data_IF_164037982715
#
_entry.id   IF_164037982715
#
_cell.length_a   1.000
_cell.length_b   1.000
_cell.length_c   1.000
_cell.angle_alpha   90.00
_cell.angle_beta   90.00
_cell.angle_gamma   90.00
#
_symmetry.space_group_name_H-M   'P 1'
#
loop_
_entity.id
_entity.type
_entity.pdbx_description
1 polymer ?
#
# COMPACT_ATOMS: atom_id res chain seq x y z
N UNK A 1 -36.69 29.80 12.40
CA UNK A 1 -36.70 27.89 13.36
C UNK A 1 -36.83 27.01 11.57
N UNK A 2 -35.50 26.73 11.14
CA UNK A 2 -35.09 25.40 10.40
C UNK A 2 -35.58 24.54 10.35
N UNK A 3 -36.26 24.31 9.59
CA UNK A 3 -37.14 22.89 9.61
C UNK A 3 -35.82 21.95 9.31
N UNK A 4 -35.25 20.89 10.13
CA UNK A 4 -34.49 20.24 9.78
C UNK A 4 -35.53 18.73 8.80
N UNK A 5 -35.00 18.87 7.39
CA UNK A 5 -35.55 18.03 6.64
C UNK A 5 -34.58 16.77 7.19
N UNK A 6 -35.67 15.81 7.51
CA UNK A 6 -35.20 14.43 7.86
C UNK A 6 -34.08 13.77 7.07
N UNK A 7 -32.96 13.39 7.17
CA UNK A 7 -32.02 13.37 6.08
C UNK A 7 -32.57 11.28 5.78
N UNK A 8 -32.98 11.41 4.68
CA UNK A 8 -33.43 10.42 4.15
C UNK A 8 -32.71 8.98 4.30
N UNK A 9 -33.30 7.79 4.60
CA UNK A 9 -32.20 6.85 4.62
C UNK A 9 -31.93 6.41 3.68
N UNK A 10 -30.11 6.74 3.55
CA UNK A 10 -29.32 5.99 2.28
C UNK A 10 -30.49 4.52 2.16
N UNK A 11 -30.01 4.45 0.59
CA UNK A 11 -29.73 2.67 0.21
C UNK A 11 -28.64 1.96 0.05
N UNK A 12 -27.79 3.10 0.36
CA UNK A 12 -26.33 2.70 0.22
C UNK A 12 -25.05 3.32 1.67
N UNK A 13 -24.62 2.77 2.47
CA UNK A 13 -24.17 3.66 3.21
C UNK A 13 -22.59 3.18 2.72
N UNK A 14 -21.66 3.78 2.49
CA UNK A 14 -20.11 3.47 2.03
C UNK A 14 -19.43 4.01 3.47
N UNK A 15 -18.36 3.42 4.07
CA UNK A 15 -17.68 3.93 5.13
C UNK A 15 -16.37 3.43 4.45
N UNK A 16 -15.18 4.82 4.59
CA UNK A 16 -14.29 5.39 4.06
C UNK A 16 -13.84 6.39 2.80
N UNK A 17 -13.27 6.82 2.50
CA UNK A 17 -12.82 7.49 1.40
C UNK A 17 -11.76 7.39 0.69
N UNK A 18 -10.99 6.57 0.21
CA UNK A 18 -10.25 6.00 -0.59
C UNK A 18 -10.82 5.67 -2.30
N UNK A 19 -9.57 5.46 -2.73
CA UNK A 19 -10.30 4.51 -4.03
C UNK A 19 -11.88 3.90 -3.85
N UNK A 20 -11.06 2.64 -3.24
CA UNK A 20 -12.59 1.78 -2.92
C UNK A 20 -13.92 2.38 -3.24
N UNK A 21 -13.70 2.99 -1.97
CA UNK A 21 -15.04 3.85 -1.26
C UNK A 21 -15.42 4.76 -2.77
N UNK A 22 -14.88 5.43 -2.95
CA UNK A 22 -15.25 6.61 -4.10
C UNK A 22 -15.30 6.04 -5.52
N UNK A 23 -15.32 4.20 -5.89
CA UNK A 23 -15.63 3.59 -6.88
C UNK A 23 -16.89 3.14 -6.35
N UNK A 24 -17.13 2.65 -5.63
CA UNK A 24 -17.99 2.16 -4.82
C UNK A 24 -19.46 3.09 -4.30
N UNK A 25 -19.02 4.11 -4.27
CA UNK A 25 -20.00 5.10 -4.34
C UNK A 25 -20.75 5.65 -5.66
N UNK A 26 -19.35 5.92 -6.42
CA UNK A 26 -19.95 6.50 -7.88
C UNK A 26 -20.63 5.20 -8.85
N UNK A 27 -20.04 4.05 -8.65
CA UNK A 27 -20.91 2.68 -9.08
C UNK A 27 -22.75 2.76 -8.48
N UNK A 28 -22.61 2.61 -7.60
CA UNK A 28 -23.75 2.84 -6.76
C UNK A 28 -24.48 3.96 -6.86
N UNK A 29 -24.14 5.14 -7.44
CA UNK A 29 -25.14 5.98 -7.62
C UNK A 29 -25.49 6.24 -9.39
N UNK A 30 -24.78 5.43 -9.74
CA UNK A 30 -25.20 5.35 -11.10
C UNK A 30 -26.02 4.05 -11.27
N UNK A 31 -25.55 3.52 -10.61
CA UNK A 31 -26.67 1.86 -10.23
C UNK A 31 -28.26 2.91 -9.61
N UNK A 32 -28.40 4.24 -9.74
CA UNK A 32 -29.72 4.42 -9.05
C UNK A 32 -29.64 4.68 -7.26
N UNK A 33 -29.33 4.03 -6.94
CA UNK A 33 -29.29 4.32 -5.52
C UNK A 33 -28.71 5.61 -4.84
N UNK A 34 -29.13 5.72 -3.84
CA UNK A 34 -28.88 7.00 -2.59
C UNK A 34 -27.82 6.33 -1.81
N UNK A 35 -26.89 7.11 -2.01
CA UNK A 35 -25.42 6.66 -0.90
C UNK A 35 -25.27 8.41 0.02
N UNK A 36 -24.65 7.50 0.76
CA UNK A 36 -23.64 8.42 1.78
C UNK A 36 -22.40 7.58 1.86
N UNK A 37 -21.55 8.50 1.93
CA UNK A 37 -20.27 8.39 2.31
C UNK A 37 -20.16 8.87 3.60
N UNK A 38 -19.01 8.24 4.81
CA UNK A 38 -18.45 8.49 6.22
C UNK A 38 -17.14 8.49 5.77
N UNK A 39 -16.17 9.87 5.82
CA UNK A 39 -14.69 9.80 5.88
C UNK A 39 -14.38 10.32 7.15
N UNK A 40 -13.39 9.66 7.75
CA UNK A 40 -13.15 9.45 8.82
C UNK A 40 -12.06 11.11 9.49
N UNK A 41 -11.38 11.46 7.89
CA UNK A 41 -10.61 12.45 7.57
C UNK A 41 -10.95 13.27 7.31
N UNK A 42 -10.39 14.76 7.81
CA UNK A 42 -11.08 15.65 7.34
C UNK A 42 -10.60 15.82 5.57
N UNK A 43 -11.20 17.18 5.29
CA UNK A 43 -11.43 17.37 3.63
C UNK A 43 -9.89 17.92 2.93
N UNK A 44 -8.93 17.71 3.62
CA UNK A 44 -7.86 18.41 3.46
C UNK A 44 -6.79 17.02 3.70
N UNK A 45 -6.85 16.50 4.26
CA UNK A 45 -6.45 14.65 4.54
C UNK A 45 -6.94 12.91 3.83
N UNK A 46 -8.36 13.38 3.34
CA UNK A 46 -9.55 12.66 2.63
C UNK A 46 -8.33 12.00 1.29
N UNK A 47 -8.90 10.49 1.39
CA UNK A 47 -8.55 9.84 0.32
C UNK A 47 -7.67 8.33 0.53
N UNK A 48 -7.76 8.54 2.25
CA UNK A 48 -6.77 7.39 2.73
C UNK A 48 -5.28 7.21 2.15
N UNK A 49 -4.73 5.88 2.10
CA UNK A 49 -3.87 5.77 0.91
C UNK A 49 -3.24 5.90 -0.19
N UNK A 50 -4.51 5.88 -0.55
CA UNK A 50 -4.61 6.41 -2.44
C UNK A 50 -3.90 7.24 -2.57
N UNK A 51 -4.05 8.62 -1.55
CA UNK A 51 -3.32 9.88 -2.31
C UNK A 51 -1.83 9.58 -2.09
N UNK A 52 -1.02 8.42 -1.94
CA UNK A 52 0.30 8.33 -1.93
C UNK A 52 0.52 7.77 -3.16
N UNK A 53 -0.67 6.84 -4.11
CA UNK A 53 -0.45 6.12 -5.18
C UNK A 53 0.02 6.86 -6.12
N UNK A 54 0.84 6.14 -7.36
CA UNK A 54 1.30 6.51 -8.43
C UNK A 54 0.84 6.02 -9.60
N UNK A 55 0.52 4.35 -9.82
CA UNK A 55 0.80 3.68 -10.57
C UNK A 55 -0.49 2.79 -10.02
N UNK A 56 -1.03 1.95 -10.59
CA UNK A 56 -2.02 1.04 -11.08
C UNK A 56 -1.94 -0.24 -11.81
N UNK A 57 -1.75 -1.53 -11.42
CA UNK A 57 -1.71 -2.50 -12.40
C UNK A 57 -2.91 -3.22 -13.37
N UNK A 58 -2.72 -3.23 -14.28
CA UNK A 58 -3.89 -3.96 -15.30
C UNK A 58 -3.99 -5.01 -15.87
N UNK A 59 -4.58 -5.58 -16.92
CA UNK A 59 -4.80 -6.90 -17.78
C UNK A 59 -5.28 -5.58 -19.35
N UNK A 60 -4.11 -6.21 -20.45
CA UNK A 60 -4.33 -5.74 -21.21
C UNK A 60 -3.80 -6.32 -22.56
N UNK A 61 -4.73 -6.82 -23.52
CA UNK A 61 -4.47 -7.77 -24.89
C UNK A 61 -3.10 -6.89 -25.78
N UNK A 62 -2.90 -5.94 -25.50
CA UNK A 62 -2.26 -5.16 -26.61
C UNK A 62 -1.68 -3.76 -26.18
N UNK A 63 -0.54 -2.82 -26.73
CA UNK A 63 -0.53 -1.87 -26.36
C UNK A 63 -1.71 -0.74 -26.82
N UNK A 64 -1.86 0.34 -24.95
CA UNK A 64 -2.28 1.60 -25.30
C UNK A 64 -1.74 2.54 -25.17
N UNK A 65 -2.17 3.76 -25.51
CA UNK A 65 -1.20 5.19 -24.77
C UNK A 65 -0.59 5.40 -23.59
N UNK A 66 -1.47 4.79 -22.83
CA UNK A 66 -0.68 4.60 -21.28
C UNK A 66 0.15 3.39 -20.71
N UNK A 67 0.22 2.70 -21.59
CA UNK A 67 1.23 0.84 -21.29
C UNK A 67 1.38 0.58 -22.62
N UNK A 68 2.95 0.22 -23.02
CA UNK A 68 3.31 -0.74 -24.04
C UNK A 68 2.65 -2.04 -23.50
N UNK A 69 3.32 -2.92 -24.92
CA UNK A 69 2.74 -4.28 -24.50
C UNK A 69 1.77 -4.96 -24.74
N UNK A 70 1.68 -5.90 -24.24
CA UNK A 70 0.41 -6.86 -23.36
C UNK A 70 0.55 -7.41 -21.99
N UNK A 71 -0.26 -7.90 -21.45
CA UNK A 71 -0.53 -8.39 -19.96
C UNK A 71 -1.56 -9.30 -20.04
N UNK A 72 -1.86 -10.41 -20.37
CA UNK A 72 -3.24 -11.13 -20.55
C UNK A 72 -3.10 -11.87 -19.12
N UNK A 73 -4.12 -12.20 -18.74
CA UNK A 73 -4.81 -12.83 -17.83
C UNK A 73 -4.04 -14.07 -17.19
N UNK A 74 -3.56 -14.40 -17.84
CA UNK A 74 -2.65 -15.77 -17.65
C UNK A 74 -1.42 -15.00 -16.91
N UNK A 75 -0.84 -14.15 -17.69
CA UNK A 75 0.61 -14.06 -17.70
C UNK A 75 0.46 -13.01 -15.93
N UNK A 76 -0.81 -12.55 -15.88
CA UNK A 76 -0.86 -11.78 -14.52
C UNK A 76 -1.16 -12.31 -13.42
N UNK A 77 -1.28 -13.16 -13.47
CA UNK A 77 -2.34 -14.55 -12.51
C UNK A 77 -0.96 -15.43 -12.19
N UNK A 78 -0.21 -15.99 -13.43
CA UNK A 78 1.24 -16.05 -12.73
C UNK A 78 1.59 -15.29 -12.12
N UNK A 79 2.21 -13.90 -12.12
CA UNK A 79 2.91 -13.06 -11.46
C UNK A 79 2.03 -13.66 -9.95
N UNK A 80 0.72 -13.25 -10.19
CA UNK A 80 0.44 -12.81 -8.53
C UNK A 80 0.54 -14.62 -7.70
N UNK A 81 0.28 -15.44 -7.83
CA UNK A 81 0.85 -16.48 -7.65
C UNK A 81 1.99 -16.90 -7.44
N UNK A 82 3.35 -15.94 -7.87
CA UNK A 82 4.54 -16.22 -7.39
C UNK A 82 4.59 -15.07 -6.24
N UNK A 83 4.37 -14.36 -6.34
CA UNK A 83 4.58 -13.63 -5.26
C UNK A 83 3.59 -13.86 -4.18
N UNK A 84 2.56 -14.32 -4.18
CA UNK A 84 1.74 -14.61 -2.78
C UNK A 84 1.97 -16.43 -2.52
N UNK A 85 3.11 -16.81 -3.51
CA UNK A 85 3.52 -18.22 -3.22
C UNK A 85 2.06 -19.13 -3.08
N UNK A 86 1.33 -19.24 -3.84
CA UNK A 86 -0.42 -19.78 -4.39
C UNK A 86 -1.45 -19.47 -2.85
N UNK A 87 -0.81 -18.53 -1.91
CA UNK A 87 -1.83 -18.11 -1.13
C UNK A 87 -3.03 -17.37 -1.75
N UNK A 88 -3.45 -17.23 -2.25
CA UNK A 88 -4.61 -16.92 -3.07
C UNK A 88 -6.00 -16.86 -3.48
N UNK A 89 -6.93 -16.61 -3.01
CA UNK A 89 -8.09 -16.85 -3.71
C UNK A 89 -8.46 -16.52 -5.01
N UNK A 90 -8.37 -18.18 -5.93
CA UNK A 90 -8.23 -18.14 -7.81
C UNK A 90 -9.72 -17.64 -7.93
N UNK A 91 -10.78 -17.55 -7.44
CA UNK A 91 -12.12 -16.70 -8.17
C UNK A 91 -11.51 -15.24 -8.01
N UNK A 92 -11.46 -14.73 -6.68
CA UNK A 92 -11.45 -13.69 -6.83
C UNK A 92 -10.16 -12.53 -7.60
N UNK A 93 -8.77 -13.53 -7.36
CA UNK A 93 -8.22 -12.96 -8.41
C UNK A 93 -8.09 -13.03 -9.69
N UNK A 94 -9.05 -13.87 -10.14
CA UNK A 94 -9.64 -13.90 -11.73
C UNK A 94 -10.45 -12.78 -12.12
N UNK A 95 -11.45 -12.67 -11.13
CA UNK A 95 -12.30 -11.22 -10.89
C UNK A 95 -11.62 -9.83 -11.09
N UNK A 96 -10.53 -9.98 -10.50
CA UNK A 96 -9.66 -9.00 -9.92
C UNK A 96 -9.04 -8.41 -11.45
N UNK A 97 -8.49 -9.67 -11.59
CA UNK A 97 -7.55 -9.09 -12.72
C UNK A 97 -8.31 -8.78 -14.45
N UNK A 98 -9.70 -9.56 -14.69
CA UNK A 98 -10.15 -9.13 -15.78
C UNK A 98 -11.10 -8.27 -15.39
N UNK A 99 -11.60 -7.22 -14.50
CA UNK A 99 -12.11 -6.28 -14.16
C UNK A 99 -11.19 -5.16 -14.02
N UNK A 100 -9.32 -5.14 -14.52
CA UNK A 100 -8.43 -4.38 -14.27
C UNK A 100 -8.44 -3.93 -15.84
N UNK A 101 -9.08 -4.81 -16.68
CA UNK A 101 -9.26 -4.42 -18.12
C UNK A 101 -10.13 -3.21 -18.65
N UNK A 102 -11.47 -3.52 -17.25
CA UNK A 102 -12.19 -2.23 -18.10
C UNK A 102 -12.47 -1.02 -16.86
N UNK A 103 -11.60 -1.46 -15.43
CA UNK A 103 -11.62 0.02 -14.45
C UNK A 103 -11.06 0.90 -15.54
N UNK A 104 -10.03 0.63 -16.24
CA UNK A 104 -8.75 1.83 -17.01
C UNK A 104 -10.04 2.96 -17.27
N UNK A 105 -10.96 2.50 -18.72
CA UNK A 105 -11.97 3.22 -19.53
C UNK A 105 -12.62 4.14 -18.42
N UNK A 106 -13.53 3.08 -17.62
CA UNK A 106 -14.00 3.86 -16.12
C UNK A 106 -13.79 4.86 -15.70
N UNK A 107 -12.48 4.94 -15.25
CA UNK A 107 -11.78 5.76 -14.46
C UNK A 107 -11.40 7.02 -15.24
N UNK A 108 -10.86 6.71 -16.38
CA UNK A 108 -11.02 8.09 -17.36
C UNK A 108 -12.12 8.57 -17.76
N UNK A 109 -13.66 8.10 -17.74
CA UNK A 109 -14.61 8.50 -17.72
C UNK A 109 -15.27 9.39 -16.54
N UNK A 110 -14.79 9.03 -15.31
CA UNK A 110 -14.77 9.50 -13.71
C UNK A 110 -13.66 10.60 -13.75
N UNK A 111 -13.04 11.47 -14.64
CA UNK A 111 -12.29 12.36 -14.57
C UNK A 111 -10.88 12.26 -14.34
N UNK A 112 -10.33 10.64 -13.95
CA UNK A 112 -8.60 9.99 -14.16
C UNK A 112 -8.30 10.67 -15.26
N UNK A 113 -6.88 11.31 -15.21
CA UNK A 113 -6.15 11.13 -16.08
C UNK A 113 -4.78 10.47 -15.67
N UNK A 114 -4.37 9.90 -16.58
CA UNK A 114 -2.85 8.85 -16.93
C UNK A 114 -1.96 9.72 -17.66
N UNK A 115 -0.93 9.11 -17.44
CA UNK A 115 0.44 9.82 -18.20
C UNK A 115 0.73 8.76 -19.26
N UNK A 116 1.60 9.25 -19.78
CA UNK A 116 2.09 8.44 -21.31
C UNK A 116 3.69 7.68 -20.52
N UNK A 117 3.45 6.57 -21.24
CA UNK A 117 4.78 5.86 -20.46
C UNK A 117 6.06 6.08 -20.60
N UNK A 118 5.91 6.86 -21.81
CA UNK A 118 7.16 7.44 -22.49
C UNK A 118 7.45 8.44 -21.44
N UNK A 119 7.23 9.23 -20.43
CA UNK A 119 7.30 10.69 -20.42
C UNK A 119 7.54 10.38 -18.99
N UNK A 120 7.43 9.56 -17.98
CA UNK A 120 7.85 8.74 -16.84
C UNK A 120 9.72 8.70 -16.76
N UNK A 121 10.52 9.37 -15.72
CA UNK A 121 11.56 9.29 -15.27
C UNK A 121 11.80 8.29 -14.93
N UNK A 122 11.51 7.26 -14.71
CA UNK A 122 11.30 5.79 -13.82
C UNK A 122 11.03 4.92 -15.06
N UNK A 123 12.17 3.69 -14.93
CA UNK A 123 12.00 2.22 -15.55
C UNK A 123 10.85 1.75 -15.18
N UNK A 124 9.83 1.88 -15.25
CA UNK A 124 8.60 1.26 -14.70
C UNK A 124 8.28 -0.29 -15.41
N UNK A 125 7.72 -1.11 -14.24
CA UNK A 125 6.85 -2.18 -15.10
C UNK A 125 6.12 -1.67 -16.36
N UNK A 126 6.08 -2.39 -17.35
CA UNK A 126 5.68 -2.37 -18.96
C UNK A 126 3.66 -2.76 -18.47
N UNK A 127 3.34 -3.08 -17.09
CA UNK A 127 2.62 -3.82 -16.59
C UNK A 127 1.51 -2.55 -15.71
N UNK A 128 1.83 -1.61 -16.02
CA UNK A 128 1.13 -0.67 -14.81
C UNK A 128 0.84 0.49 -15.51
N UNK A 129 -0.26 1.19 -15.58
CA UNK A 129 -0.36 2.73 -15.77
C UNK A 129 -0.28 3.47 -14.69
N UNK A 130 0.04 5.00 -15.10
CA UNK A 130 0.64 6.11 -14.36
C UNK A 130 -0.25 7.11 -14.30
N UNK A 131 -0.63 7.25 -13.05
CA UNK A 131 -1.85 8.64 -12.94
C UNK A 131 -1.00 9.80 -12.94
N UNK A 132 -1.34 10.66 -13.92
CA UNK A 132 -1.30 11.90 -13.81
C UNK A 132 -1.59 12.97 -12.91
N UNK A 133 -0.35 13.10 -12.06
CA UNK A 133 -0.45 13.79 -10.74
C UNK A 133 -0.60 12.71 -9.56
N UNK A 134 -0.05 11.69 -9.70
CA UNK A 134 -0.09 10.59 -8.85
C UNK A 134 -2.01 10.24 -8.07
N UNK A 135 -1.88 10.45 -7.31
CA UNK A 135 -2.89 9.21 -6.46
C UNK A 135 -3.78 10.60 -5.89
N UNK A 136 -2.95 11.97 -5.50
CA UNK A 136 -4.19 12.72 -5.17
C UNK A 136 -4.87 13.20 -5.99
N UNK A 137 -4.04 13.10 -6.88
CA UNK A 137 -4.89 13.97 -8.39
C UNK A 137 -6.24 12.95 -8.86
N UNK A 138 -5.92 11.79 -9.13
CA UNK A 138 -6.93 10.58 -9.24
C UNK A 138 -8.19 10.71 -8.25
N UNK A 139 -7.42 11.15 -7.10
CA UNK A 139 -8.78 10.66 -5.74
C UNK A 139 -9.86 12.06 -5.58
N UNK A 140 -9.02 13.00 -6.24
CA UNK A 140 -9.72 14.69 -6.26
C UNK A 140 -10.75 14.77 -7.39
N UNK A 141 -10.31 13.71 -8.55
CA UNK A 141 -11.15 13.68 -9.88
C UNK A 141 -12.79 12.59 -9.13
N UNK A 142 -12.25 11.77 -8.65
CA UNK A 142 -13.25 10.95 -8.28
C UNK A 142 -14.23 11.47 -6.93
N UNK A 143 -13.41 12.11 -6.44
CA UNK A 143 -14.65 13.12 -4.96
C UNK A 143 -15.27 14.10 -5.95
N UNK A 144 -14.90 14.53 -7.26
CA UNK A 144 -15.40 15.48 -7.82
C UNK A 144 -16.51 14.87 -8.80
N UNK A 145 -16.66 13.96 -9.15
CA UNK A 145 -17.41 12.95 -9.84
C UNK A 145 -18.67 12.28 -8.64
N UNK A 146 -18.08 12.14 -7.71
CA UNK A 146 -19.31 11.55 -6.51
C UNK A 146 -20.16 12.40 -5.88
N UNK A 147 -19.33 13.82 -5.91
CA UNK A 147 -20.48 14.99 -5.85
C UNK A 147 -21.23 15.86 -6.52
N UNK A 148 -20.75 15.32 -8.05
CA UNK A 148 -21.48 16.13 -9.10
C UNK A 148 -22.80 14.43 -9.27
N UNK A 149 -22.49 13.54 -9.17
CA UNK A 149 -23.69 12.61 -8.71
C UNK A 149 -24.50 12.06 -7.43
N UNK A 150 -24.62 13.42 -6.66
CA UNK A 150 -24.93 13.90 -5.58
C UNK A 150 -24.65 12.63 -4.29
N UNK A 151 -23.55 12.37 -4.23
CA UNK A 151 -23.12 11.60 -3.25
C UNK A 151 -23.31 12.37 -1.99
N UNK A 152 -23.39 12.40 -0.91
CA UNK A 152 -23.53 12.60 0.36
C UNK A 152 -22.44 12.43 0.87
N UNK A 153 -21.33 12.82 1.54
CA UNK A 153 -20.25 12.67 1.94
C UNK A 153 -20.10 13.69 3.54
N UNK A 154 -19.84 12.51 4.51
CA UNK A 154 -19.40 13.06 5.70
C UNK A 154 -17.57 13.29 6.08
N UNK A 155 -17.56 14.29 6.58
CA UNK A 155 -15.95 14.20 6.77
C UNK A 155 -15.66 14.26 8.16
N UNK A 156 -14.85 13.91 8.37
CA UNK A 156 -14.91 13.83 10.38
C UNK A 156 -15.24 13.09 10.89
N UNK A 157 -15.70 12.18 10.12
CA UNK A 157 -16.65 11.57 10.80
C UNK A 157 -16.40 9.83 11.01
N UNK A 158 -16.25 9.22 12.13
CA UNK A 158 -15.74 8.28 12.76
C UNK A 158 -17.20 6.75 12.89
N UNK A 159 -16.92 5.86 12.03
CA UNK A 159 -17.52 4.68 12.55
C UNK A 159 -17.37 4.24 13.79
N UNK A 160 -18.29 3.94 15.20
CA UNK A 160 -17.79 3.67 16.11
C UNK A 160 -18.52 2.52 16.75
N UNK A 161 -19.79 2.37 16.18
CA UNK A 161 -20.68 0.68 15.96
C UNK A 161 -20.83 0.80 14.73
N UNK A 162 -21.62 -0.68 14.62
CA UNK A 162 -22.30 -1.03 13.59
C UNK A 162 -23.21 -2.32 13.87
N UNK A 163 -24.09 -2.47 13.56
CA UNK A 163 -24.90 -3.69 13.14
C UNK A 163 -25.83 -3.81 11.87
N UNK A 164 -25.73 -5.33 12.00
CA UNK A 164 -26.32 -6.10 10.27
C UNK A 164 -26.88 -7.35 11.02
N UNK A 165 -28.27 -7.11 10.01
CA UNK A 165 -28.40 -8.81 10.15
C UNK A 165 -29.24 -9.01 8.99
N UNK A 166 -29.38 -10.30 8.61
CA UNK A 166 -29.84 -11.35 7.24
C UNK A 166 -31.38 -10.52 6.58
N UNK A 167 -32.29 -10.35 7.53
CA UNK A 167 -33.60 -9.75 7.48
C UNK A 167 -33.79 -8.34 7.28
N UNK A 168 -32.93 -7.69 7.95
CA UNK A 168 -33.51 -6.41 8.22
C UNK A 168 -31.79 -5.05 7.57
N UNK A 169 -31.72 -3.74 7.83
CA UNK A 169 -31.50 -2.43 7.09
C UNK A 169 -29.92 -2.96 8.21
N UNK A 170 -28.31 -2.66 7.61
CA UNK A 170 -27.39 -2.13 8.23
C UNK A 170 -27.50 -1.08 8.87
N UNK A 171 -26.77 -0.72 9.84
CA UNK A 171 -27.03 0.70 10.74
C UNK A 171 -25.44 0.67 11.07
N UNK A 172 -25.52 1.82 11.19
CA UNK A 172 -24.20 2.31 11.99
C UNK A 172 -24.06 3.24 12.87
N UNK A 173 -23.14 3.65 13.71
CA UNK A 173 -22.98 4.72 14.58
C UNK A 173 -21.87 5.69 13.98
N UNK A 174 -21.90 6.96 13.99
CA UNK A 174 -21.07 7.64 13.34
C UNK A 174 -20.94 8.89 14.50
N UNK A 175 -20.00 9.20 14.80
CA UNK A 175 -19.37 10.00 15.62
C UNK A 175 -19.19 10.98 14.73
N UNK A 176 -19.21 12.40 14.51
CA UNK A 176 -19.12 13.50 14.26
C UNK A 176 -19.01 14.77 15.46
N UNK A 177 -18.05 15.49 15.74
CA UNK A 177 -18.37 16.85 16.51
C UNK A 177 -18.65 16.34 17.68
N UNK A 178 -18.25 15.53 18.70
CA UNK A 178 -18.20 14.78 19.59
C UNK A 178 -19.99 14.10 19.83
N UNK A 179 -20.53 14.04 18.59
CA UNK A 179 -22.11 13.83 18.72
C UNK A 179 -22.15 12.68 17.52
N UNK A 180 -22.84 11.45 18.39
CA UNK A 180 -23.16 10.11 17.48
C UNK A 180 -24.33 10.38 17.02
N UNK A 181 -24.60 9.88 15.76
CA UNK A 181 -25.55 9.88 14.76
C UNK A 181 -25.78 8.35 14.55
N UNK A 182 -27.35 7.88 14.66
CA UNK A 182 -27.13 6.50 14.21
C UNK A 182 -27.92 6.68 13.17
N UNK A 183 -27.11 6.33 11.67
CA UNK A 183 -27.25 5.73 10.35
C UNK A 183 -27.51 4.30 9.75
N UNK A 184 -28.88 4.28 9.51
CA UNK A 184 -29.47 2.99 8.63
C UNK A 184 -29.25 2.88 7.33
N UNK A 185 -29.46 2.05 6.75
CA UNK A 185 -29.14 1.90 4.89
C UNK A 185 -29.53 0.48 5.00
N UNK A 186 -30.06 0.37 3.58
CA UNK A 186 -30.15 -0.91 2.72
C UNK A 186 -29.00 -2.07 2.97
N UNK A 187 -28.10 -1.62 2.61
CA UNK A 187 -26.49 -2.25 2.22
C UNK A 187 -25.37 -1.29 2.97
N UNK A 188 -24.34 -1.85 3.35
CA UNK A 188 -23.25 -1.37 3.53
C UNK A 188 -21.96 -1.66 2.72
N UNK A 189 -21.04 -0.88 2.36
CA UNK A 189 -19.70 -1.40 1.73
C UNK A 189 -18.49 -0.89 2.53
N UNK A 190 -17.93 -1.77 3.54
CA UNK A 190 -16.88 -1.02 4.23
C UNK A 190 -15.25 -1.11 3.01
N UNK A 191 -15.24 0.04 3.29
CA UNK A 191 -13.63 0.61 2.44
C UNK A 191 -13.40 1.07 3.06
N UNK A 192 -12.70 0.77 4.19
CA UNK A 192 -11.44 1.51 5.07
C UNK A 192 -10.14 1.07 5.53
N UNK A 193 -9.90 0.37 4.04
CA UNK A 193 -8.10 0.04 4.58
C UNK A 193 -7.85 -0.86 5.71
N UNK A 194 -6.62 -1.02 5.30
CA UNK A 194 -5.97 -1.56 7.02
C UNK A 194 -6.30 -1.16 8.49
N UNK A 195 -4.86 -1.31 9.32
CA UNK A 195 -5.02 -1.23 10.75
C UNK A 195 -3.38 -0.41 10.64
N UNK A 196 -2.63 -0.26 9.93
CA UNK A 196 -1.37 0.14 9.91
C UNK A 196 -1.13 1.23 10.64
N UNK A 197 -2.11 2.37 10.70
CA UNK A 197 -2.21 3.87 11.49
C UNK A 197 -2.27 3.27 12.81
N UNK A 198 -3.13 2.48 13.56
CA UNK A 198 -2.92 1.67 14.61
C UNK A 198 -1.79 1.39 15.50
N UNK A 199 -1.01 2.13 16.40
CA UNK A 199 0.29 1.58 16.35
C UNK A 199 0.64 0.71 17.89
N UNK A 200 -0.66 0.67 18.21
CA UNK A 200 -1.44 -0.38 19.73
C UNK A 200 -1.30 -1.62 18.97
N UNK A 201 -2.12 -1.48 17.73
CA UNK A 201 -2.57 -2.83 17.31
C UNK A 201 -1.07 -3.63 16.81
N UNK A 202 -0.84 -2.55 16.21
CA UNK A 202 0.68 -3.20 15.68
C UNK A 202 1.52 -3.82 16.16
N UNK A 203 1.69 -2.94 17.96
CA UNK A 203 2.35 -3.84 18.49
C UNK A 203 1.83 -4.93 19.42
N UNK A 204 0.33 -4.87 19.40
CA UNK A 204 -0.19 -6.51 19.41
C UNK A 204 0.49 -7.54 18.77
N UNK A 205 0.68 -7.06 17.26
CA UNK A 205 1.19 -8.14 16.37
C UNK A 205 1.81 -8.29 16.22
N UNK A 206 3.05 -7.07 16.33
CA UNK A 206 4.32 -7.31 15.73
C UNK A 206 5.13 -7.78 17.23
N UNK A 207 4.66 -7.14 18.38
CA UNK A 207 5.92 -6.49 19.61
C UNK A 207 6.63 -5.36 19.45
N UNK A 208 7.02 -5.25 20.49
CA UNK A 208 7.94 -3.83 20.62
C UNK A 208 8.94 -3.36 19.64
N UNK A 209 8.76 -4.05 18.63
CA UNK A 209 9.76 -3.62 17.24
C UNK A 209 8.78 -2.63 16.27
N UNK A 210 7.36 -2.56 16.73
CA UNK A 210 6.36 -1.79 16.34
C UNK A 210 6.21 -0.57 16.27
N UNK A 211 7.43 -0.03 17.54
CA UNK A 211 7.54 1.20 17.92
C UNK A 211 8.41 2.02 16.92
N UNK A 212 9.45 1.47 16.24
CA UNK A 212 10.33 1.50 15.17
C UNK A 212 9.72 2.18 13.70
N UNK A 213 8.60 1.51 13.55
CA UNK A 213 7.96 1.38 12.54
C UNK A 213 7.65 2.69 11.95
N UNK A 214 7.79 2.92 10.62
CA UNK A 214 7.03 4.39 9.98
C UNK A 214 5.98 3.99 9.32
N UNK A 215 4.72 5.28 9.34
CA UNK A 215 3.27 4.41 8.60
C UNK A 215 3.56 5.57 7.46
N UNK A 216 4.19 4.57 6.14
CA UNK A 216 3.70 5.74 4.66
C UNK A 216 2.66 6.16 4.52
N UNK A 217 1.58 5.99 4.78
CA UNK A 217 0.19 6.72 4.47
C UNK A 217 -0.48 7.00 5.78
N UNK A 218 -1.51 7.37 5.22
CA UNK A 218 -2.53 8.24 6.14
C UNK A 218 -2.78 7.31 7.95
N UNK A 219 -2.92 8.86 8.43
CA UNK A 219 -2.79 8.54 10.16
C UNK A 219 -4.47 7.75 10.10
N UNK A 220 -5.29 7.97 9.40
CA UNK A 220 -6.59 7.66 9.63
C UNK A 220 -6.99 6.19 9.25
N UNK A 221 -6.46 4.89 9.05
CA UNK A 221 -6.57 3.71 8.63
C UNK A 221 -5.97 2.76 10.15
N UNK A 222 -6.63 3.07 10.99
CA UNK A 222 -6.71 2.85 12.14
C UNK A 222 -6.69 1.36 12.12
N UNK A 223 -8.25 0.55 11.70
CA UNK A 223 -8.58 -0.53 11.86
C UNK A 223 -9.92 -0.51 12.78
N UNK A 224 -10.69 0.65 12.72
CA UNK A 224 -12.02 0.75 13.74
C UNK A 224 -12.60 -0.25 13.25
N UNK A 225 -13.23 -0.25 12.00
CA UNK A 225 -14.45 -0.64 10.80
C UNK A 225 -13.93 -2.15 10.94
N UNK A 226 -12.61 -2.65 11.16
CA UNK A 226 -12.21 -3.86 10.68
C UNK A 226 -12.60 -4.59 12.08
N UNK A 227 -11.84 -3.79 13.26
CA UNK A 227 -12.54 -4.60 14.93
C UNK A 227 -13.79 -4.40 14.65
N UNK A 228 -14.70 -3.74 14.16
CA UNK A 228 -16.00 -3.92 14.05
C UNK A 228 -16.84 -5.06 13.35
N UNK A 229 -16.23 -5.10 12.59
CA UNK A 229 -16.61 -6.43 11.27
C UNK A 229 -16.28 -7.54 11.90
N UNK A 230 -14.87 -8.00 12.84
CA UNK A 230 -14.23 -9.17 13.30
C UNK A 230 -15.40 -9.11 14.50
N UNK A 231 -15.69 -8.08 15.38
CA UNK A 231 -16.31 -8.59 16.70
C UNK A 231 -17.95 -8.75 16.59
N UNK A 232 -18.34 -8.37 15.21
CA UNK A 232 -19.79 -8.84 14.65
C UNK A 232 -19.68 -10.62 14.01
N UNK A 233 -18.43 -11.09 14.13
CA UNK A 233 -18.55 -12.32 13.61
C UNK A 233 -18.07 -12.56 12.13
N UNK A 234 -17.57 -11.39 11.72
CA UNK A 234 -17.17 -11.94 9.84
C UNK A 234 -15.64 -12.29 10.40
N UNK A 235 -15.40 -13.48 9.75
CA UNK A 235 -14.35 -14.22 9.33
C UNK A 235 -12.85 -13.53 8.75
N UNK A 236 -12.27 -13.31 9.80
CA UNK A 236 -10.75 -13.06 9.68
C UNK A 236 -9.97 -13.79 8.07
N UNK A 237 -9.04 -12.65 7.94
CA UNK A 237 -8.16 -13.63 6.45
C UNK A 237 -6.61 -12.83 6.77
N UNK A 238 -5.73 -13.39 6.47
CA UNK A 238 -4.10 -13.38 6.37
C UNK A 238 -4.07 -13.10 7.83
N UNK A 239 -3.09 -12.51 7.89
CA UNK A 239 -1.93 -12.44 9.60
C UNK A 239 -1.91 -11.26 9.80
N UNK A 240 -2.35 -10.48 10.93
CA UNK A 240 -2.02 -9.50 11.63
C UNK A 240 -0.64 -8.84 11.76
N UNK A 241 0.10 -9.76 12.00
CA UNK A 241 1.58 -9.86 12.16
C UNK A 241 2.72 -9.40 10.58
N UNK A 242 1.77 -9.46 9.51
CA UNK A 242 2.30 -9.33 8.26
C UNK A 242 2.03 -7.96 7.56
N UNK A 243 2.56 -7.49 7.01
CA UNK A 243 2.44 -6.13 6.42
C UNK A 243 3.53 -6.04 5.06
N UNK A 244 2.88 -5.11 4.26
CA UNK A 244 3.96 -4.74 3.00
C UNK A 244 5.39 -3.50 3.55
N UNK A 245 6.12 -3.75 3.63
CA UNK A 245 7.13 -2.89 4.24
C UNK A 245 7.83 -2.81 3.37
N UNK A 246 8.80 -1.34 3.43
CA UNK A 246 9.51 -0.92 2.72
C UNK A 246 11.04 -0.08 3.64
N UNK A 247 11.86 -0.09 2.97
CA UNK A 247 13.16 0.73 3.13
C UNK A 247 12.54 2.42 3.26
N UNK A 248 12.44 2.97 4.45
CA UNK A 248 12.12 4.42 4.02
C UNK A 248 13.42 4.87 4.84
N UNK A 249 13.40 6.53 4.85
CA UNK A 249 14.17 7.77 5.59
C UNK A 249 14.25 7.87 6.43
N UNK A 250 14.74 7.45 7.75
CA UNK A 250 14.22 7.26 9.51
C UNK A 250 14.03 8.81 9.69
N UNK A 251 14.31 9.67 8.89
CA UNK A 251 14.08 11.27 8.93
C UNK A 251 12.45 11.88 8.54
N UNK A 252 12.59 10.88 7.85
CA UNK A 252 10.88 11.16 7.72
C UNK A 252 9.73 11.27 8.70
N UNK A 253 8.61 11.85 7.96
CA UNK A 253 7.50 12.12 9.34
C UNK A 253 6.96 10.62 9.62
N UNK A 254 6.65 10.26 10.96
CA UNK A 254 5.80 9.01 11.34
C UNK A 254 4.38 8.62 10.31
N UNK A 255 4.00 9.58 9.94
CA UNK A 255 2.51 9.51 9.39
C UNK A 255 3.03 9.95 8.02
N UNK A 256 2.37 9.90 7.17
CA UNK A 256 2.14 10.63 5.62
C UNK A 256 3.21 10.59 4.81
N UNK A 257 4.52 9.96 5.18
CA UNK A 257 5.88 9.99 4.32
C UNK A 257 5.61 9.53 2.60
N UNK A 258 4.59 8.64 2.51
CA UNK A 258 4.42 7.98 1.13
C UNK A 258 5.45 7.29 0.63
N UNK A 259 5.43 7.96 -0.92
CA UNK A 259 5.94 7.10 -1.77
C UNK A 259 7.64 8.36 -1.92
N UNK A 260 7.57 8.99 -1.17
CA UNK A 260 9.19 10.07 -1.51
C UNK A 260 9.93 9.63 -0.45
N UNK A 261 9.71 8.93 0.75
CA UNK A 261 10.55 8.81 1.92
C UNK A 261 11.51 7.48 1.52
N UNK A 262 11.12 6.79 0.28
CA UNK A 262 11.34 5.36 0.04
C UNK A 262 12.83 5.74 -0.59
N UNK A 263 13.92 4.34 0.17
CA UNK A 263 15.01 4.59 -0.32
C UNK A 263 15.14 3.29 -1.49
N UNK A 264 15.35 3.40 -2.39
CA UNK A 264 15.66 2.66 -3.55
C UNK A 264 17.13 2.52 -4.00
N UNK A 265 18.13 3.01 -3.22
CA UNK A 265 19.46 2.86 -3.75
C UNK A 265 20.27 1.47 -2.97
N UNK A 266 19.45 0.71 -2.55
CA UNK A 266 20.18 0.17 -1.78
C UNK A 266 21.13 -1.03 -2.38
N UNK A 267 20.93 -1.66 -3.50
CA UNK A 267 21.68 -1.99 -4.83
C UNK A 267 22.86 -1.37 -4.83
N UNK A 268 23.09 -0.03 -4.67
CA UNK A 268 24.04 0.55 -5.15
C UNK A 268 25.45 0.49 -4.28
N UNK A 269 24.83 0.27 -2.42
CA UNK A 269 25.96 -0.17 -1.89
C UNK A 269 25.89 -1.02 -0.73
N UNK A 270 26.31 -0.87 0.46
CA UNK A 270 25.75 -1.67 1.51
C UNK A 270 25.10 -1.39 2.16
N UNK A 271 24.19 -2.07 3.32
CA UNK A 271 23.16 -1.65 4.35
C UNK A 271 24.03 -2.37 5.34
N UNK A 272 24.20 -1.46 6.65
CA UNK A 272 24.65 -1.99 7.42
C UNK A 272 23.63 -1.63 8.86
N UNK A 273 23.49 -2.58 10.20
CA UNK A 273 22.71 -2.02 11.23
C UNK A 273 23.42 -1.28 11.97
N UNK A 274 22.67 -0.96 13.30
CA UNK A 274 23.60 0.30 13.99
C UNK A 274 25.05 -0.21 14.73
N UNK A 275 25.56 -1.30 14.75
CA UNK A 275 26.46 -2.53 15.10
C UNK A 275 27.46 -2.09 14.30
N UNK A 276 27.33 -1.28 13.07
CA UNK A 276 28.16 -1.37 11.83
C UNK A 276 28.50 -2.57 10.66
N UNK A 277 27.38 -3.45 11.06
CA UNK A 277 27.32 -4.96 10.50
C UNK A 277 26.24 -5.29 9.39
N UNK A 278 26.90 -5.42 8.40
CA UNK A 278 25.86 -6.42 7.33
C UNK A 278 25.04 -7.74 7.69
N UNK A 279 24.16 -7.49 7.06
CA UNK A 279 23.07 -8.60 8.00
C UNK A 279 22.33 -9.46 6.32
N UNK A 280 22.70 -8.55 5.49
CA UNK A 280 21.80 -9.24 4.19
C UNK A 280 22.27 -9.04 2.99
N UNK A 281 21.88 -10.00 2.51
CA UNK A 281 22.25 -9.57 0.68
C UNK A 281 21.54 -8.55 -0.06
N UNK A 282 22.06 -6.99 -0.42
CA UNK A 282 21.68 -6.29 -1.08
C UNK A 282 21.15 -6.90 -2.74
N UNK A 283 22.07 -7.24 -3.25
CA UNK A 283 21.90 -7.86 -4.83
C UNK A 283 21.03 -9.28 -5.01
N UNK A 284 20.45 -9.98 -3.57
CA UNK A 284 19.45 -10.66 -3.82
C UNK A 284 18.33 -10.86 -5.08
N UNK A 285 18.19 -9.49 -4.82
CA UNK A 285 16.94 -9.25 -5.23
C UNK A 285 17.40 -7.90 -6.58
N UNK A 286 17.67 -8.25 -7.48
CA UNK A 286 17.85 -7.45 -8.98
C UNK A 286 16.35 -6.74 -9.51
N UNK A 287 15.86 -7.29 -9.32
CA UNK A 287 14.29 -7.02 -10.11
C UNK A 287 14.23 -6.04 -9.09
N UNK A 288 13.20 -5.36 -10.30
CA UNK A 288 12.25 -4.01 -9.55
C UNK A 288 11.81 -3.89 -8.17
N UNK A 289 11.49 -5.32 -7.59
CA UNK A 289 10.71 -5.45 -6.17
C UNK A 289 11.45 -5.56 -5.19
N UNK A 290 13.00 -5.49 -5.39
CA UNK A 290 13.83 -5.76 -4.07
C UNK A 290 13.00 -5.24 -2.76
N UNK A 291 13.18 -3.57 -2.91
CA UNK A 291 12.35 -2.36 -2.06
C UNK A 291 11.08 -3.17 -1.35
N UNK A 292 10.58 -4.02 -1.74
CA UNK A 292 9.44 -4.74 -1.11
C UNK A 292 9.68 -5.43 0.03
N UNK A 293 10.82 -5.74 0.26
CA UNK A 293 11.24 -6.64 1.70
C UNK A 293 12.00 -6.17 2.67
N UNK A 294 12.81 -4.77 2.24
CA UNK A 294 13.77 -4.06 3.61
C UNK A 294 13.17 -3.84 4.09
N UNK A 295 12.08 -3.47 4.24
CA UNK A 295 11.33 -2.51 5.62
C UNK A 295 10.98 -4.15 6.54
N UNK A 296 10.66 -5.21 6.00
CA UNK A 296 10.73 -6.44 7.23
C UNK A 296 12.30 -6.86 7.72
N UNK A 297 12.99 -7.02 6.82
CA UNK A 297 14.58 -6.92 7.15
C UNK A 297 15.06 -6.09 8.32
N UNK A 298 14.43 -4.55 8.08
CA UNK A 298 14.97 -3.90 9.22
C UNK A 298 14.23 -3.85 10.25
N UNK A 299 13.15 -3.98 10.09
CA UNK A 299 12.08 -4.62 11.58
C UNK A 299 12.84 -5.78 12.31
N UNK A 300 13.67 -6.53 11.82
CA UNK A 300 14.88 -7.87 12.89
C UNK A 300 15.73 -7.04 13.10
N UNK A 301 16.30 -5.93 12.88
CA UNK A 301 17.76 -5.06 13.08
C UNK A 301 17.32 -4.68 14.67
N UNK A 302 18.58 -4.51 15.22
CA UNK A 302 18.64 -3.70 16.82
C UNK A 302 18.18 -2.29 16.12
N UNK A 303 16.84 -1.66 17.14
CA UNK A 303 16.16 -0.56 17.08
C UNK A 303 15.27 -0.32 15.85
N UNK A 304 15.22 -1.30 15.40
CA UNK A 304 14.72 -1.85 13.97
C UNK A 304 15.08 -0.40 13.00
N UNK A 305 16.96 -0.18 12.81
CA UNK A 305 17.30 1.10 12.38
C UNK A 305 18.32 0.44 11.46
N UNK A 306 19.01 0.63 10.17
CA UNK A 306 20.01 0.27 9.60
C UNK A 306 20.21 1.63 8.68
N UNK A 307 21.31 1.37 8.09
CA UNK A 307 22.05 2.65 7.41
C UNK A 307 22.31 1.95 6.02
N UNK A 308 21.83 2.77 5.00
CA UNK A 308 22.56 2.81 3.09
C UNK A 308 23.85 3.54 3.64
N UNK A 309 25.28 2.58 2.97
CA UNK A 309 26.10 3.84 2.99
C UNK A 309 26.46 3.47 1.31
N UNK A 310 27.04 4.39 0.64
CA UNK A 310 26.91 4.61 -0.87
C UNK A 310 28.50 4.78 -0.58
N UNK A 311 29.20 5.22 -1.66
CA UNK A 311 30.27 6.05 -1.94
C UNK A 311 29.62 6.66 -3.40
N UNK A 312 30.43 7.60 -3.97
CA UNK A 312 30.08 8.31 -4.78
C UNK A 312 29.51 7.40 -6.03
N UNK A 313 30.44 7.07 -6.74
CA UNK A 313 29.88 5.94 -7.70
C UNK A 313 28.32 5.34 -7.41
N UNK A 314 28.36 4.87 -6.23
CA UNK A 314 27.06 4.55 -5.88
C UNK A 314 26.22 5.30 -5.88
N UNK A 315 26.34 6.71 -5.45
CA UNK A 315 25.74 7.63 -5.08
C UNK A 315 25.25 7.92 -6.54
N UNK A 316 26.33 8.18 -7.51
CA UNK A 316 25.61 8.74 -8.56
C UNK A 316 24.58 7.90 -9.42
N UNK A 317 24.46 6.59 -9.35
CA UNK A 317 23.46 5.69 -10.00
C UNK A 317 22.18 5.56 -8.77
N UNK A 318 22.06 6.44 -7.90
CA UNK A 318 20.14 6.51 -7.23
C UNK A 318 19.63 7.95 -7.80
N UNK A 319 18.81 7.37 -7.31
CA UNK A 319 17.23 7.93 -7.85
C UNK A 319 17.57 9.00 -6.53
N UNK A 320 17.00 10.52 -6.99
CA UNK A 320 16.63 11.85 -6.49
C UNK A 320 15.72 10.97 -5.21
N UNK A 321 16.32 11.50 -3.92
CA UNK A 321 15.47 11.48 -2.66
C UNK A 321 14.66 12.73 -1.74
N UNK A 322 13.89 12.71 -1.08
CA UNK A 322 12.97 13.69 -0.72
C UNK A 322 13.95 14.38 0.40
N UNK A 323 15.07 13.81 1.14
CA UNK A 323 16.16 14.21 2.05
C UNK A 323 17.64 13.97 1.31
N UNK A 324 18.44 14.58 1.39
CA UNK A 324 20.03 14.85 0.97
C UNK A 324 20.41 13.55 1.88
N UNK A 325 21.23 13.28 1.51
CA UNK A 325 21.90 12.04 1.90
C UNK A 325 22.77 12.62 2.89
N UNK A 326 23.53 12.40 4.36
CA UNK A 326 24.48 12.67 4.78
C UNK A 326 25.76 12.52 4.77
N UNK A 327 26.90 12.76 4.14
CA UNK A 327 27.60 13.14 4.00
C UNK A 327 29.04 13.00 4.26
N UNK A 328 30.48 12.31 3.99
CA UNK A 328 31.44 12.59 4.77
C UNK A 328 32.78 12.22 3.40
N UNK A 329 34.24 12.73 4.13
CA UNK A 329 35.04 12.22 2.74
C UNK A 329 35.71 11.32 3.45
N UNK A 330 35.45 10.68 5.01
CA UNK A 330 36.01 9.49 4.60
C UNK A 330 34.29 8.40 5.64
N UNK A 331 35.02 6.96 5.93
CA UNK A 331 34.23 5.98 6.37
C UNK A 331 34.12 6.30 8.32
N UNK A 332 35.75 7.23 8.82
CA UNK A 332 35.73 7.10 10.06
C UNK A 332 34.60 8.46 10.40
N UNK A 333 34.53 9.18 9.64
CA UNK A 333 33.58 10.93 9.77
C UNK A 333 32.22 10.53 9.85
N UNK A 334 31.94 9.48 8.54
CA UNK A 334 31.00 8.79 8.11
C UNK A 334 30.04 8.49 9.24
N UNK A 335 30.43 7.19 10.24
CA UNK A 335 30.23 6.71 10.96
C UNK A 335 29.81 7.25 12.25
N UNK A 336 30.69 8.47 12.81
CA UNK A 336 30.84 9.07 13.60
C UNK A 336 29.59 10.11 13.71
N UNK A 337 29.51 10.74 12.41
CA UNK A 337 28.10 10.96 11.88
C UNK A 337 26.65 10.55 12.11
N UNK A 338 26.87 9.21 12.07
CA UNK A 338 25.74 8.50 12.36
C UNK A 338 25.41 7.91 13.41
N UNK A 339 26.63 8.18 14.64
CA UNK A 339 26.67 7.83 15.86
C UNK A 339 26.85 5.78 15.78
N UNK A 340 27.68 5.32 14.47
CA UNK A 340 28.02 4.49 14.47
C UNK A 340 29.45 3.95 15.21
N UNK A 341 29.86 3.19 15.52
CA UNK A 341 31.53 2.76 15.84
C UNK A 341 32.00 2.55 14.53
N UNK A 342 33.10 3.62 14.69
CA UNK A 342 34.32 3.87 13.07
C UNK A 342 34.85 2.54 12.96
N UNK A 343 35.32 2.07 13.92
CA UNK A 343 36.32 0.93 13.86
C UNK A 343 35.65 -0.51 13.35
N UNK A 344 34.50 -0.22 13.94
CA UNK A 344 33.30 -1.94 13.40
C UNK A 344 32.75 -1.48 11.87
N UNK A 345 32.71 -0.15 11.84
CA UNK A 345 32.56 0.56 9.84
C UNK A 345 33.56 0.08 9.21
N UNK A 346 34.67 0.81 9.56
CA UNK A 346 35.93 0.53 8.65
C UNK A 346 36.24 -1.20 8.74
N UNK A 347 35.94 -1.77 9.52
CA UNK A 347 36.05 -3.17 9.04
C UNK A 347 35.03 -3.88 8.61
N UNK A 348 33.91 -3.69 8.58
CA UNK A 348 32.87 -4.00 7.34
C UNK A 348 32.98 -3.61 6.15
N UNK A 349 33.80 -2.38 5.68
CA UNK A 349 33.84 -1.76 4.20
C UNK A 349 35.44 -2.47 3.95
N UNK A 350 36.42 -2.72 4.75
CA UNK A 350 37.11 -3.16 4.40
C UNK A 350 37.06 -4.36 3.73
N UNK A 351 36.28 -5.29 4.75
CA UNK A 351 35.61 -6.87 4.76
C UNK A 351 35.17 -6.81 3.27
N UNK A 352 34.26 -6.06 2.79
CA UNK A 352 33.26 -6.00 1.98
C UNK A 352 33.95 -5.47 0.70
N UNK A 353 34.92 -4.54 0.68
CA UNK A 353 35.74 -4.18 -0.24
C UNK A 353 37.10 -5.41 -0.86
N UNK A 354 37.22 -5.96 0.01
CA UNK A 354 38.62 -6.93 -0.41
C UNK A 354 37.66 -7.97 -0.97
N UNK A 355 36.50 -8.45 -0.33
CA UNK A 355 35.59 -9.36 -0.94
C UNK A 355 34.97 -9.35 -2.77
N UNK A 356 34.89 -8.21 -2.79
CA UNK A 356 35.19 -8.03 -4.80
C UNK A 356 35.47 -7.61 -6.03
N UNK A 357 37.20 -7.89 -4.85
CA UNK A 357 38.04 -7.54 -5.96
C UNK A 357 39.08 -8.90 -6.91
N UNK A 358 37.69 -9.88 -6.71
CA UNK A 358 37.59 -11.25 -7.14
C UNK A 358 36.85 -11.27 -8.57
N UNK A 359 36.18 -10.09 -9.08
CA UNK A 359 35.50 -9.85 -9.86
C UNK A 359 35.23 -9.71 -11.26
N UNK A 360 36.55 -9.16 -11.31
CA UNK A 360 37.45 -8.34 -12.44
C UNK A 360 36.15 -7.61 -13.26
N UNK A 361 36.19 -8.20 -14.58
CA UNK A 361 35.75 -7.10 -15.81
C UNK A 361 33.58 -7.82 -15.96
N UNK A 362 33.38 -8.05 -15.11
CA UNK A 362 31.90 -8.84 -15.08
C UNK A 362 30.91 -8.13 -15.73
N UNK A 363 29.97 -7.81 -16.10
CA UNK A 363 29.02 -6.91 -16.43
C UNK A 363 28.42 -6.42 -14.72
N UNK A 364 28.56 -5.42 -14.64
CA UNK A 364 27.82 -4.93 -12.94
C UNK A 364 26.85 -6.13 -12.42
N UNK A 365 25.73 -6.06 -13.16
CA UNK A 365 24.62 -6.79 -12.69
C UNK A 365 24.97 -8.58 -12.25
N UNK A 366 26.29 -8.68 -12.51
CA UNK A 366 27.08 -10.05 -12.52
C UNK A 366 27.98 -10.42 -11.68
N UNK A 367 28.31 -9.03 -11.19
CA UNK A 367 29.08 -8.83 -9.80
C UNK A 367 28.81 -9.55 -8.30
N UNK A 368 29.08 -10.09 -8.16
CA UNK A 368 29.13 -10.75 -6.40
C UNK A 368 30.13 -10.64 -5.81
N UNK A 369 30.35 -10.71 -4.09
CA UNK A 369 31.29 -10.77 -3.22
C UNK A 369 31.81 -12.26 -3.06
N UNK A 370 32.72 -12.77 -2.87
CA UNK A 370 33.43 -14.26 -2.67
C UNK A 370 34.00 -14.22 -1.13
N UNK A 371 33.22 -15.44 -0.62
CA UNK A 371 33.78 -15.72 0.50
C UNK A 371 33.40 -14.64 1.91
N UNK A 372 32.20 -13.83 1.77
CA UNK A 372 31.79 -13.03 2.58
C UNK A 372 30.37 -13.21 2.61
N UNK A 373 30.22 -13.35 4.44
CA UNK A 373 28.41 -13.28 4.78
C UNK A 373 28.27 -12.67 5.74
N UNK A 374 26.99 -11.82 5.65
CA UNK A 374 26.53 -12.43 4.10
C UNK A 374 26.97 -11.92 2.55
N UNK A 375 26.58 -12.71 1.46
CA UNK A 375 26.96 -12.13 0.25
C UNK A 375 26.31 -11.17 -0.40
N UNK A 376 26.85 -10.53 -0.74
CA UNK A 376 26.32 -9.52 -2.34
C UNK A 376 26.24 -10.32 -3.37
N UNK A 377 25.35 -11.00 -4.18
CA UNK A 377 25.14 -12.00 -4.88
C UNK A 377 25.23 -11.16 -6.44
N UNK A 378 24.79 -9.65 -6.36
CA UNK A 378 24.74 -8.84 -7.64
C UNK A 378 25.61 -7.62 -7.08
N UNK A 379 25.62 -6.85 -8.60
CA UNK A 379 26.24 -5.42 -8.19
C UNK A 379 27.07 -5.19 -6.85
N UNK A 380 27.82 -5.86 -6.81
CA UNK A 380 28.80 -5.76 -6.21
C UNK A 380 30.23 -5.25 -6.48
N UNK A 381 30.59 -4.02 -5.82
CA UNK A 381 31.13 -2.73 -6.48
C UNK A 381 32.18 -2.23 -4.91
N UNK A 382 33.48 -2.41 -4.67
CA UNK A 382 33.79 -1.77 -4.16
C UNK A 382 33.88 -0.34 -3.37
N UNK A 383 33.71 -0.34 -2.27
CA UNK A 383 33.29 1.65 -1.55
C UNK A 383 34.21 1.78 -1.63
N UNK A 384 35.32 2.87 -2.40
CA UNK A 384 36.46 3.21 -2.04
C UNK A 384 36.51 4.98 -2.73
N UNK A 385 35.36 5.12 -3.55
CA UNK A 385 35.61 7.11 -3.41
C UNK A 385 34.77 7.50 -2.84
N UNK A 386 35.55 8.62 -2.23
CA UNK A 386 34.58 10.03 -1.42
C UNK A 386 33.90 10.82 -2.40
N UNK A 387 32.88 11.65 -2.08
CA UNK A 387 32.22 11.81 -0.92
C UNK A 387 31.60 10.35 -0.19
N UNK A 388 31.89 10.21 0.69
CA UNK A 388 30.54 8.67 0.94
C UNK A 388 29.39 9.46 1.30
N UNK A 389 28.25 8.49 0.90
CA UNK A 389 26.95 8.99 1.58
C UNK A 389 26.09 8.21 2.07
N UNK A 390 25.34 8.24 3.13
CA UNK A 390 24.41 7.45 4.00
C UNK A 390 23.00 8.28 4.21
N UNK A 391 22.16 7.00 4.44
CA UNK A 391 20.51 6.91 4.36
C UNK A 391 20.64 6.36 5.60
N UNK A 392 20.01 6.99 6.89
CA UNK A 392 19.58 6.44 7.88
C UNK A 392 17.89 5.56 7.53
N UNK A 393 17.72 4.33 7.61
CA UNK A 393 16.84 3.36 7.24
C UNK A 393 15.53 3.05 8.18
N UNK A 394 14.22 3.22 8.18
CA UNK A 394 13.70 2.56 8.95
C UNK A 394 12.37 2.01 8.18
N UNK A 395 11.57 0.93 8.97
CA UNK A 395 10.70 0.07 8.20
C UNK A 395 9.67 0.69 7.84
N UNK A 396 8.99 1.08 6.76
CA UNK A 396 7.97 1.97 5.91
C UNK A 396 6.54 1.19 5.98
N UNK A 397 5.76 0.85 6.80
CA UNK A 397 4.62 0.45 6.46
C UNK A 397 3.82 0.83 5.53
N UNK A 398 3.21 -0.03 4.85
CA UNK A 398 2.06 0.79 3.56
C UNK A 398 0.73 -0.02 3.86
N UNK A 399 0.56 -1.27 4.25
CA UNK A 399 -0.66 -1.71 4.57
C UNK A 399 -0.60 -3.06 5.04
N UNK A 400 -1.18 -3.37 6.28
CA UNK A 400 -1.32 -4.83 6.55
C UNK A 400 -1.68 -5.53 5.89
N UNK A 401 -1.21 -7.15 6.18
CA UNK A 401 -2.05 -8.32 5.34
C UNK A 401 -2.88 -9.38 6.41
N UNK A 402 -4.01 -8.48 6.57
CA UNK A 402 -5.13 -8.69 7.49
C UNK A 402 -6.35 -7.92 7.54
N UNK A 403 -7.70 -9.10 7.19
CA UNK A 403 -8.72 -8.61 6.57
C UNK A 403 -9.88 -9.22 7.05
N UNK A 404 -11.23 -8.95 6.23
CA UNK A 404 -11.89 -9.66 6.31
C UNK A 404 -12.15 -10.67 5.17
N UNK A 405 -12.76 -11.93 5.44
CA UNK A 405 -12.99 -13.08 4.24
C UNK A 405 -14.32 -12.54 3.68
N UNK A 406 -14.15 -12.09 2.27
CA UNK A 406 -15.47 -12.00 1.12
C UNK A 406 -15.62 -13.23 -0.06
N UNK A 407 -17.35 -13.15 -0.29
CA UNK A 407 -17.18 -14.08 -1.49
C UNK A 407 -16.91 -13.58 -2.45
N UNK A 408 -17.34 -14.83 -4.09
CA UNK A 408 -17.31 -13.65 -5.03
C UNK A 408 -18.05 -12.63 -5.00
N UNK A 409 -19.03 -12.32 -4.48
CA UNK A 409 -19.62 -11.21 -4.67
C UNK A 409 -19.77 -9.78 -3.64
N UNK A 410 -18.43 -10.34 -3.13
CA UNK A 410 -17.33 -8.96 -2.40
C UNK A 410 -18.68 -8.89 -0.81
N UNK A 411 -19.02 -10.06 -0.66
CA UNK A 411 -20.31 -9.61 0.46
C UNK A 411 -19.26 -10.51 1.73
N UNK A 412 -19.44 -9.82 2.65
CA UNK A 412 -18.19 -10.06 3.86
C UNK A 412 -18.56 -11.77 4.38
N UNK A 413 -17.64 -13.15 4.66
CA UNK A 413 -18.21 -13.57 5.55
C UNK A 413 -18.35 -13.86 6.73
N UNK A 414 -19.12 -14.87 7.46
CA UNK A 414 -19.26 -14.74 8.98
C UNK A 414 -18.18 -16.19 9.18
N UNK A 415 -17.84 -16.43 10.51
CA UNK A 415 -17.18 -17.51 10.99
C UNK A 415 -18.09 -18.95 11.04
N UNK A 416 -19.25 -18.62 10.62
CA UNK A 416 -20.01 -20.06 10.23
C UNK A 416 -19.82 -20.29 8.51
N UNK A 417 -19.19 -19.45 7.75
CA UNK A 417 -19.13 -19.84 6.47
C UNK A 417 -20.56 -19.26 5.32
N UNK A 418 -21.63 -18.58 6.09
CA UNK A 418 -22.40 -17.71 5.65
C UNK A 418 -22.05 -16.32 5.07
N UNK A 419 -23.01 -16.13 4.26
CA UNK A 419 -21.97 -14.60 3.89
C UNK A 419 -23.73 -13.42 4.36
N UNK A 420 -22.93 -12.11 4.74
CA UNK A 420 -23.81 -11.57 4.80
C UNK A 420 -24.25 -10.63 4.21
N UNK A 421 -26.05 -10.91 3.85
CA UNK A 421 -26.48 -10.18 2.69
C UNK A 421 -26.30 -8.98 2.45
N UNK A 422 -26.23 -7.90 3.39
CA UNK A 422 -26.41 -6.66 3.37
C UNK A 422 -24.84 -6.06 3.54
N UNK A 423 -23.92 -6.53 4.02
CA UNK A 423 -22.40 -5.70 4.35
C UNK A 423 -21.51 -6.54 3.19
N UNK A 424 -20.49 -5.45 2.19
CA UNK A 424 -19.64 -6.22 1.11
C UNK A 424 -18.26 -4.96 1.92
N UNK A 425 -17.61 -5.70 1.41
CA UNK A 425 -16.53 -5.09 1.70
C UNK A 425 -15.08 -5.34 0.07
N UNK A 426 -14.61 -4.13 -0.09
CA UNK A 426 -13.71 -3.81 -0.69
C UNK A 426 -12.19 -2.88 -0.68
N UNK A 427 -11.16 -2.51 -1.54
CA UNK A 427 -10.24 -2.58 -0.94
C UNK A 427 -9.18 -3.01 0.15
N UNK A 428 -8.44 -1.99 0.36
CA UNK A 428 -7.12 -2.99 1.70
C UNK A 428 -7.71 -3.86 2.94
N UNK A 429 -8.98 -3.46 2.77
CA UNK A 429 -9.91 -4.59 4.28
C UNK A 429 -9.69 -5.90 3.18
N UNK A 430 -9.96 -5.67 2.79
CA UNK A 430 -10.18 -7.54 2.11
C UNK A 430 -8.88 -8.18 1.20
N UNK A 431 -8.11 -7.01 1.11
CA UNK A 431 -6.60 -7.95 0.01
C UNK A 431 -6.18 -9.21 0.55
N UNK A 432 -5.87 -9.35 2.27
CA UNK A 432 -5.63 -10.71 2.16
C UNK A 432 -6.46 -11.95 1.42
N UNK A 433 -7.27 -12.05 1.26
CA UNK A 433 -7.98 -12.76 0.14
C UNK A 433 -7.24 -13.01 -1.20
N UNK A 434 -6.74 -11.94 -1.40
CA UNK A 434 -6.24 -11.79 -2.90
C UNK A 434 -4.99 -11.88 -2.84
N UNK A 435 -4.01 -10.97 -2.25
CA UNK A 435 -2.91 -10.92 -1.92
C UNK A 435 -2.24 -11.72 -1.13
N UNK A 436 -2.45 -12.32 0.04
CA UNK A 436 -1.93 -13.09 1.50
C UNK A 436 -1.33 -12.46 1.94
N UNK A 437 0.08 -12.98 2.10
CA UNK A 437 0.96 -11.99 2.34
C UNK A 437 2.40 -11.40 1.35
N UNK A 438 1.68 -11.71 0.10
CA UNK A 438 2.35 -10.58 -1.17
C UNK A 438 2.51 -9.59 -1.67
N UNK A 439 3.18 -8.97 -2.09
CA UNK A 439 3.51 -7.71 -3.25
C UNK A 439 3.42 -7.72 -4.25
N UNK A 440 2.82 -7.26 -5.33
CA UNK A 440 2.66 -7.00 -6.37
C UNK A 440 2.26 -5.48 -6.91
N UNK A 441 3.82 -5.00 -7.65
CA UNK A 441 3.28 -3.49 -7.63
C UNK A 441 2.40 -3.14 -8.18
N UNK A 442 1.43 -1.94 -7.97
CA UNK A 442 -0.08 -1.75 -8.46
C UNK A 442 -0.94 -2.56 -8.05
N UNK A 443 -1.04 -3.11 -7.49
CA UNK A 443 -2.37 -4.44 -7.50
C UNK A 443 -3.17 -3.77 -6.20
N UNK A 444 -2.48 -3.05 -5.26
CA UNK A 444 -3.88 -2.48 -4.57
C UNK A 444 -4.32 -1.51 -4.70
N UNK A 445 -3.81 -0.47 -5.60
CA UNK A 445 -5.39 0.52 -6.34
C UNK A 445 -6.06 -0.30 -7.50
N UNK A 446 -5.20 -1.52 -8.14
CA UNK A 446 -6.28 -2.26 -9.48
C UNK A 446 -7.55 -2.92 -8.40
N UNK A 447 -6.87 -3.74 -7.09
CA UNK A 447 -8.02 -4.30 -6.09
C UNK A 447 -9.04 -3.11 -5.80
N UNK A 448 -8.51 -2.36 -5.10
CA UNK A 448 -9.52 -0.90 -4.55
C UNK A 448 -10.21 -0.56 -5.67
N UNK A 449 -10.11 -0.30 -6.79
CA UNK A 449 -11.05 0.52 -8.04
C UNK A 449 -11.94 -0.82 -8.76
N UNK A 450 -11.57 -2.03 -9.06
CA UNK A 450 -12.32 -3.02 -9.03
C UNK A 450 -13.51 -3.44 -8.18
N UNK A 451 -13.06 -3.72 -7.25
CA UNK A 451 -13.60 -4.29 -6.18
C UNK A 451 -14.27 -3.24 -5.55
N UNK A 452 -14.10 -1.93 -6.00
CA UNK A 452 -15.15 -0.51 -5.08
C UNK A 452 -16.42 -0.45 -6.12
N UNK A 453 -16.03 -0.51 -7.64
CA UNK A 453 -16.80 -0.38 -8.64
C UNK A 453 -17.73 -1.92 -9.07
N UNK A 454 -17.16 -2.98 -7.99
CA UNK A 454 -18.06 -4.06 -8.45
C UNK A 454 -18.96 -4.47 -6.98
N UNK A 455 -18.49 -3.89 -5.92
CA UNK A 455 -19.38 -3.95 -4.66
C UNK A 455 -20.25 -2.58 -5.16
N UNK A 456 -20.10 -1.59 -5.43
CA UNK A 456 -21.27 -0.46 -5.33
C UNK A 456 -22.35 -0.89 -6.21
N UNK A 457 -21.74 -1.45 -7.79
CA UNK A 457 -22.64 -2.18 -8.46
C UNK A 457 -23.73 -3.17 -7.77
N UNK A 458 -23.09 -4.11 -7.11
CA UNK A 458 -23.57 -5.23 -6.46
C UNK A 458 -24.87 -4.47 -4.99
N UNK A 459 -24.49 -3.82 -4.43
CA UNK A 459 -25.01 -2.85 -3.66
C UNK A 459 -26.45 -2.61 -4.02
N UNK A 460 -26.47 -1.83 -5.12
CA UNK A 460 -27.31 -0.80 -6.48
C UNK A 460 -28.12 -1.57 -6.18
N UNK A 461 -27.41 -3.39 -7.35
CA UNK A 461 -28.49 -4.00 -8.13
C UNK A 461 -29.17 -4.71 -6.59
N UNK A 462 -29.35 -4.74 -5.30
CA UNK A 462 -29.54 -5.68 -4.21
C UNK A 462 -30.81 -4.07 -3.92
N UNK A 463 -31.00 -3.18 -3.61
CA UNK A 463 -31.56 -1.89 -3.30
C UNK A 463 -32.73 -2.06 -3.84
N UNK A 464 -32.84 -2.41 -5.23
CA UNK A 464 -33.96 -2.55 -6.18
C UNK A 464 -34.93 -3.75 -6.11
N UNK A 465 -34.37 -4.43 -5.87
CA UNK A 465 -35.09 -6.09 -5.45
C UNK A 465 -35.61 -6.21 -4.22
N UNK A 466 -35.37 -5.40 -3.27
CA UNK A 466 -36.16 -5.69 -1.82
C UNK A 466 -36.89 -3.67 -1.92
#
# INVERSE_FOLDING_TARGET
MSETVPLQTPDVLVVGGGSAALCAAIAARRGGASVRMVERAPVSLRGGNTRHARNFRLMHDGPQWYVPDSYGEDAFFRDLVRVTRGATDQPLARLLIRGSADITPWLIENGVRLQDPASGAMPYSRRTAFFLGGGKAMINALYATALKLGVTIDYDSEVVALSFSDNAHCAADILHAGRIERVTARTMIACTGGHQANLDWLRESFGPAADGFMIRGTPYDTGTVLRLLLGAGVKPVGDPARAHMVAVDARGPKFDGGIVTRITAIPHGIVVDRNGQRFHDEGEDARKTHFARWGARIAECPDQIAYLILDAKGFARALPTALPPIRADSITELAAKLGLDPAAMETTIRQFNAATDATGDAPLKDRATTGLTPPKSRAAVALTEPPFAAYPLRPGVTFTHFGVAVDDHLRVVRNDGTAAHHVFAAGMIMAANVLGDGYLAGLGVALSTVFGRLAGEAAARQTRTT
#
